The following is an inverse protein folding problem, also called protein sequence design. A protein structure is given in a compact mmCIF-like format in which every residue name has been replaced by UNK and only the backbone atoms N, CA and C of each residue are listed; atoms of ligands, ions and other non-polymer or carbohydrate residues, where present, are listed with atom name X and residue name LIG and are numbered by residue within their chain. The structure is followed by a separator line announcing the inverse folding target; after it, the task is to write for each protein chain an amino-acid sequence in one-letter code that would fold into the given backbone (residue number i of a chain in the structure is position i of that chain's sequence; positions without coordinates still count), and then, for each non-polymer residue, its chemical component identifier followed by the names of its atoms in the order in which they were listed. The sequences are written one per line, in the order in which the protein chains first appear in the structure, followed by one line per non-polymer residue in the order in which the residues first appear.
data_IF_931361393769
#
_entry.id   IF_931361393769
#
_cell.length_a   1.000
_cell.length_b   1.000
_cell.length_c   1.000
_cell.angle_alpha   90.00
_cell.angle_beta   90.00
_cell.angle_gamma   90.00
#
_symmetry.space_group_name_H-M   'P 1'
#
loop_
_entity.id
_entity.type
_entity.pdbx_description
1 polymer ?
#
# COMPACT_ATOMS: atom_id res chain seq x y z
N UNK A 1 -10.10 65.92 73.26
CA UNK A 1 -9.86 64.55 74.55
C UNK A 1 -9.16 63.90 73.29
N UNK A 2 -8.37 63.85 72.13
CA UNK A 2 -8.30 62.63 71.68
C UNK A 2 -6.66 61.80 72.09
N UNK A 3 -6.93 60.79 72.28
CA UNK A 3 -5.54 59.98 72.19
C UNK A 3 -5.19 59.65 70.90
N UNK A 4 -3.32 59.99 70.50
CA UNK A 4 -2.94 59.25 69.29
C UNK A 4 -2.12 57.99 69.75
N UNK A 5 -2.65 56.99 69.21
CA UNK A 5 -2.03 55.58 69.29
C UNK A 5 -0.54 56.06 68.13
N UNK A 6 0.66 55.87 68.78
CA UNK A 6 1.89 55.78 67.29
C UNK A 6 1.76 53.91 67.67
N UNK A 7 1.94 53.97 66.36
CA UNK A 7 2.07 52.65 65.75
C UNK A 7 3.40 52.64 65.05
N UNK A 8 4.45 50.86 66.10
CA UNK A 8 5.84 51.56 65.46
C UNK A 8 5.71 50.17 64.27
N UNK A 9 5.78 50.67 63.26
CA UNK A 9 6.06 49.89 61.92
C UNK A 9 7.62 49.39 61.94
N UNK A 10 7.61 48.24 62.22
CA UNK A 10 8.80 47.09 61.94
C UNK A 10 9.03 46.76 60.64
N UNK A 11 10.05 47.44 60.22
CA UNK A 11 10.66 47.05 59.16
C UNK A 11 11.08 45.93 58.97
N UNK A 12 10.74 44.67 58.61
CA UNK A 12 11.75 43.23 58.64
C UNK A 12 12.02 43.12 56.88
N UNK A 13 13.56 43.54 56.67
CA UNK A 13 14.54 43.43 55.68
C UNK A 13 14.40 41.82 55.05
N UNK A 14 13.53 41.28 54.26
CA UNK A 14 13.97 40.13 53.74
C UNK A 14 14.61 39.81 53.46
N UNK A 15 15.86 39.72 53.32
CA UNK A 15 17.22 39.48 52.82
C UNK A 15 17.03 38.35 51.53
N UNK A 16 16.54 38.45 50.63
CA UNK A 16 16.57 37.39 49.65
C UNK A 16 17.74 36.98 48.67
N UNK A 17 18.69 35.76 49.35
CA UNK A 17 19.92 35.30 49.17
C UNK A 17 19.23 34.81 47.79
N UNK A 18 19.52 35.50 46.46
CA UNK A 18 19.17 34.71 45.27
C UNK A 18 20.63 33.65 45.22
N UNK A 19 20.78 33.07 45.64
CA UNK A 19 21.57 31.48 44.92
C UNK A 19 21.56 31.39 43.45
N UNK A 20 22.22 32.01 42.70
CA UNK A 20 22.18 31.74 41.31
C UNK A 20 23.12 30.80 41.19
N UNK A 21 22.33 29.59 40.71
CA UNK A 21 23.12 28.45 40.54
C UNK A 21 23.13 28.64 38.98
N UNK A 22 24.57 28.78 39.07
CA UNK A 22 25.10 28.34 37.53
C UNK A 22 25.04 26.91 36.90
N UNK A 23 24.13 26.96 36.04
CA UNK A 23 23.36 25.71 35.52
C UNK A 23 24.92 25.55 34.18
N UNK A 24 25.39 25.32 34.47
CA UNK A 24 26.36 24.78 33.87
C UNK A 24 25.68 24.14 32.75
N UNK A 25 25.52 24.90 31.54
CA UNK A 25 24.88 23.77 30.34
C UNK A 25 25.85 23.11 29.97
N UNK A 26 25.53 22.00 29.87
CA UNK A 26 26.09 20.87 29.55
C UNK A 26 25.95 21.36 27.70
N UNK A 27 26.87 21.78 27.45
CA UNK A 27 26.74 21.71 25.93
C UNK A 27 26.20 20.52 25.17
N UNK A 28 25.04 20.56 25.26
CA UNK A 28 24.26 18.89 24.35
C UNK A 28 25.07 19.02 23.27
N UNK A 29 24.78 17.52 22.80
CA UNK A 29 26.07 16.62 21.19
C UNK A 29 25.27 18.31 20.36
N UNK A 30 26.27 19.10 19.44
CA UNK A 30 25.73 19.70 18.79
C UNK A 30 24.56 19.39 17.95
N UNK A 31 23.58 19.91 17.74
CA UNK A 31 21.95 19.45 17.05
C UNK A 31 22.44 18.93 15.65
N UNK A 32 21.98 17.84 15.09
CA UNK A 32 22.33 17.45 13.74
C UNK A 32 22.43 18.76 12.65
N UNK A 33 21.49 20.23 12.85
CA UNK A 33 20.96 20.71 12.09
C UNK A 33 22.70 21.58 11.69
N UNK A 34 23.26 21.35 12.30
CA UNK A 34 24.62 22.50 13.14
C UNK A 34 26.14 21.74 13.16
N UNK A 35 25.86 20.48 12.35
CA UNK A 35 27.24 19.61 12.12
C UNK A 35 27.34 18.96 10.76
N UNK A 36 28.44 18.93 10.19
CA UNK A 36 28.90 18.16 8.98
C UNK A 36 27.98 16.72 9.68
N UNK A 37 27.52 15.79 9.10
CA UNK A 37 27.08 14.63 8.77
C UNK A 37 27.77 13.36 7.70
N UNK A 38 28.52 13.85 7.74
CA UNK A 38 29.56 13.02 6.63
C UNK A 38 30.06 11.82 6.65
N UNK A 39 29.84 10.76 7.55
CA UNK A 39 29.79 9.35 8.00
C UNK A 39 28.80 8.80 8.72
N UNK A 40 28.67 7.55 8.77
CA UNK A 40 27.63 6.74 8.83
C UNK A 40 27.67 7.05 10.39
N UNK A 41 28.18 7.46 11.16
CA UNK A 41 28.38 7.14 12.67
C UNK A 41 27.42 8.11 13.10
N UNK A 42 27.91 9.31 12.87
CA UNK A 42 27.25 10.43 13.18
C UNK A 42 26.06 11.08 12.42
N UNK A 43 25.34 10.13 10.97
CA UNK A 43 24.34 10.12 10.18
C UNK A 43 23.41 9.33 11.65
N UNK A 44 23.52 8.27 11.72
CA UNK A 44 22.44 7.37 12.62
C UNK A 44 22.60 8.44 13.79
N UNK A 45 23.26 9.03 14.53
CA UNK A 45 23.41 9.86 15.89
C UNK A 45 21.73 10.65 15.54
N UNK A 46 21.43 11.13 14.06
CA UNK A 46 21.07 12.29 13.82
C UNK A 46 19.72 11.51 13.47
N UNK A 47 19.52 10.12 13.04
CA UNK A 47 17.94 9.52 12.48
C UNK A 47 17.65 8.80 13.99
N UNK A 48 16.37 9.85 14.16
CA UNK A 48 15.88 8.96 15.48
C UNK A 48 14.33 8.18 15.22
N UNK A 49 13.75 7.72 15.90
CA UNK A 49 12.42 7.16 15.55
C UNK A 49 11.79 8.27 15.95
N UNK A 50 12.20 9.02 16.82
CA UNK A 50 10.69 10.28 16.92
C UNK A 50 10.89 10.94 15.55
N UNK A 51 12.07 11.96 14.92
CA UNK A 51 11.88 12.25 13.63
C UNK A 51 11.53 11.33 12.29
N UNK A 52 11.37 10.20 12.57
CA UNK A 52 11.11 8.95 11.30
C UNK A 52 9.48 9.47 11.80
N UNK A 53 8.97 8.83 12.99
CA UNK A 53 7.34 8.85 13.51
C UNK A 53 6.53 10.15 12.55
N UNK A 54 7.55 11.80 12.97
CA UNK A 54 6.96 13.21 12.84
C UNK A 54 6.86 12.64 11.37
N UNK A 55 7.37 12.30 10.08
CA UNK A 55 7.24 12.22 8.73
C UNK A 55 6.36 11.08 9.00
N UNK A 56 5.58 10.16 9.23
CA UNK A 56 4.58 8.98 9.17
C UNK A 56 3.86 9.69 9.24
N UNK A 57 3.58 10.89 10.64
CA UNK A 57 2.18 11.35 11.22
C UNK A 57 2.16 12.25 9.96
N UNK A 58 2.62 12.91 9.61
CA UNK A 58 2.71 13.69 8.09
C UNK A 58 1.99 13.51 7.05
N UNK A 59 2.76 12.15 6.54
CA UNK A 59 2.04 10.96 5.28
C UNK A 59 0.39 10.61 5.92
N UNK A 60 0.31 10.45 7.32
CA UNK A 60 -1.05 9.89 7.59
C UNK A 60 -2.03 11.04 7.27
N UNK A 61 -1.86 12.23 7.65
CA UNK A 61 -2.49 13.41 8.25
C UNK A 61 -3.08 13.88 6.40
N UNK A 62 -2.12 13.53 5.58
CA UNK A 62 -2.30 13.34 4.00
C UNK A 62 -3.13 12.53 3.26
N UNK A 63 -2.88 11.66 3.67
CA UNK A 63 -4.22 10.82 3.68
C UNK A 63 -5.09 10.59 4.44
N UNK A 64 -5.50 10.99 5.27
CA UNK A 64 -7.19 11.82 6.24
C UNK A 64 -7.36 12.56 5.48
N UNK A 65 -6.84 13.73 4.72
CA UNK A 65 -6.83 14.82 4.28
C UNK A 65 -7.32 14.64 2.70
N UNK A 66 -7.00 13.33 2.18
CA UNK A 66 -7.30 13.04 0.79
C UNK A 66 -8.39 11.38 0.56
N UNK A 67 -9.03 11.12 1.27
CA UNK A 67 -9.61 10.31 1.23
C UNK A 67 -9.32 8.99 2.05
N UNK A 68 -8.29 9.06 2.45
CA UNK A 68 -7.66 7.73 3.43
C UNK A 68 -6.74 7.54 2.28
N UNK A 69 -6.12 7.52 1.01
CA UNK A 69 -4.81 7.28 0.40
C UNK A 69 -3.90 8.08 -0.09
N UNK A 70 -3.11 7.46 -0.75
CA UNK A 70 -1.46 8.23 -1.23
C UNK A 70 -1.24 7.89 -2.59
N UNK A 71 -2.09 6.81 -2.69
CA UNK A 71 -2.22 6.12 -3.83
C UNK A 71 -1.66 6.93 -5.21
N UNK A 72 -0.77 6.81 -6.29
CA UNK A 72 -0.27 7.06 -7.61
C UNK A 72 -1.63 7.41 -8.13
N UNK A 73 -1.50 8.77 -8.74
CA UNK A 73 -2.77 9.11 -9.64
C UNK A 73 -3.46 9.78 -8.63
N UNK A 74 -3.57 9.80 -7.34
CA UNK A 74 -4.63 10.61 -6.40
C UNK A 74 -3.88 11.95 -6.04
N UNK A 75 -5.03 13.02 -5.58
CA UNK A 75 -4.55 14.04 -4.99
C UNK A 75 -3.70 13.55 -3.66
N UNK A 76 -3.87 13.18 -2.68
CA UNK A 76 -2.86 12.44 -1.88
C UNK A 76 -1.53 12.28 -2.02
N UNK A 77 -1.05 11.40 -3.31
CA UNK A 77 -0.05 11.31 -3.71
C UNK A 77 0.63 12.63 -4.20
N UNK A 78 0.17 13.41 -4.78
CA UNK A 78 0.78 14.90 -5.32
C UNK A 78 0.84 15.67 -4.31
N UNK A 79 -0.18 15.70 -2.68
CA UNK A 79 0.38 16.29 -1.86
C UNK A 79 1.76 15.75 -1.01
N UNK A 80 1.52 14.47 -1.34
CA UNK A 80 2.56 13.65 -0.39
C UNK A 80 4.23 14.09 -1.35
N UNK A 81 4.44 13.91 -2.67
CA UNK A 81 4.98 14.60 -3.29
C UNK A 81 5.55 16.05 -2.91
N UNK A 82 4.48 17.01 -2.80
CA UNK A 82 4.96 18.04 -2.41
C UNK A 82 5.41 18.55 -1.03
N UNK A 83 5.09 17.83 -0.11
CA UNK A 83 5.78 17.32 1.14
C UNK A 83 7.05 16.93 1.48
N UNK A 84 7.43 15.95 0.65
CA UNK A 84 8.74 15.94 -0.12
C UNK A 84 9.73 17.00 0.16
N UNK A 85 8.74 17.17 -1.31
CA UNK A 85 9.93 18.51 -1.96
C UNK A 85 10.07 19.47 -1.01
N UNK A 86 9.17 20.19 -0.27
CA UNK A 86 9.66 20.82 0.76
C UNK A 86 10.64 20.43 1.37
N UNK A 87 10.43 19.86 1.77
CA UNK A 87 11.21 19.00 3.02
C UNK A 87 12.90 18.94 2.47
N UNK A 88 13.09 18.53 1.63
CA UNK A 88 14.44 17.91 0.75
C UNK A 88 15.04 20.13 0.40
N UNK A 89 13.85 20.38 -0.29
CA UNK A 89 14.05 21.95 -0.23
C UNK A 89 15.04 22.55 0.90
N UNK A 90 13.67 22.39 2.18
CA UNK A 90 14.32 23.34 3.21
C UNK A 90 15.79 22.57 3.96
N UNK A 91 15.84 21.57 3.35
CA UNK A 91 16.90 21.10 3.78
C UNK A 91 18.45 21.41 3.14
N UNK A 92 18.23 22.14 2.16
CA UNK A 92 19.19 23.18 1.07
C UNK A 92 19.61 22.01 0.16
N UNK A 93 18.83 21.06 -0.03
CA UNK A 93 18.74 20.60 -1.93
C UNK A 93 18.02 21.32 -3.38
N UNK A 94 17.91 21.15 -4.49
CA UNK A 94 17.81 21.06 -5.45
C UNK A 94 16.81 20.13 -5.65
N UNK A 95 15.38 20.79 -5.63
CA UNK A 95 14.10 19.56 -5.91
C UNK A 95 13.86 19.17 -7.28
N UNK A 96 14.18 18.30 -8.01
CA UNK A 96 13.65 18.44 -9.47
C UNK A 96 12.53 16.95 -9.23
N UNK A 97 10.91 17.77 -9.46
CA UNK A 97 9.92 16.63 -9.80
C UNK A 97 9.75 16.07 -11.33
N UNK A 98 9.90 14.61 -11.33
CA UNK A 98 10.40 14.21 -12.95
C UNK A 98 8.99 13.57 -12.91
N UNK A 99 8.09 14.23 -13.74
CA UNK A 99 7.07 13.20 -13.95
C UNK A 99 7.20 12.43 -15.04
N UNK A 100 6.38 11.17 -14.81
CA UNK A 100 6.43 10.28 -15.67
C UNK A 100 5.04 8.67 -16.12
N UNK A 101 4.95 8.78 -16.98
CA UNK A 101 3.42 7.65 -16.67
C UNK A 101 3.49 6.57 -16.40
N UNK A 102 2.41 5.83 -15.66
CA UNK A 102 2.41 4.74 -15.09
C UNK A 102 0.91 4.14 -15.19
N UNK A 103 0.90 2.73 -15.51
CA UNK A 103 -0.12 1.86 -15.60
C UNK A 103 -1.16 1.69 -14.20
N UNK A 104 -2.09 2.18 -13.83
CA UNK A 104 -2.99 2.19 -12.48
C UNK A 104 -4.17 1.04 -12.95
N UNK A 105 -4.67 0.45 -12.06
CA UNK A 105 -5.73 -0.77 -12.06
C UNK A 105 -6.44 -0.13 -11.22
N UNK A 106 -7.92 0.01 -11.23
CA UNK A 106 -9.01 0.34 -10.20
C UNK A 106 -10.18 -0.09 -10.96
N UNK A 107 -11.17 -1.26 -10.22
CA UNK A 107 -12.16 -1.08 -10.56
C UNK A 107 -13.40 0.38 -11.03
N UNK A 108 -13.82 0.18 -11.83
CA UNK A 108 -14.81 1.21 -11.96
C UNK A 108 -16.31 0.95 -11.82
N UNK A 109 -16.73 -0.17 -11.58
CA UNK A 109 -17.83 -0.89 -10.59
C UNK A 109 -18.10 -2.24 -10.48
N UNK A 110 -18.96 -2.39 -9.96
CA UNK A 110 -18.67 -3.88 -8.97
C UNK A 110 -18.78 -4.84 -10.52
N UNK A 111 -18.22 -6.24 -10.28
CA UNK A 111 -18.18 -7.39 -11.02
C UNK A 111 -19.10 -8.06 -10.60
N UNK A 112 -19.37 -9.13 -11.82
CA UNK A 112 -20.19 -9.99 -11.43
C UNK A 112 -20.27 -11.34 -12.30
N UNK A 113 -20.39 -12.63 -11.75
CA UNK A 113 -20.17 -13.84 -12.53
C UNK A 113 -21.18 -14.63 -12.02
N UNK A 114 -21.34 -15.10 -12.88
CA UNK A 114 -23.12 -16.01 -12.92
C UNK A 114 -22.78 -17.33 -13.87
N UNK A 115 -23.31 -18.43 -13.21
CA UNK A 115 -23.58 -19.96 -14.14
C UNK A 115 -24.63 -20.20 -14.02
N UNK A 116 -25.18 -20.03 -15.32
CA UNK A 116 -26.52 -20.03 -16.26
C UNK A 116 -27.31 -21.66 -16.30
N UNK A 117 -25.79 -22.05 -16.70
CA UNK A 117 -26.20 -23.80 -16.64
C UNK A 117 -25.22 -24.76 -15.89
N UNK A 118 -25.41 -25.95 -15.63
CA UNK A 118 -26.68 -26.64 -15.66
C UNK A 118 -27.84 -26.51 -14.09
N UNK A 119 -26.77 -25.58 -13.40
CA UNK A 119 -28.07 -25.05 -12.00
C UNK A 119 -27.84 -23.51 -11.88
N UNK A 120 -27.96 -22.38 -12.23
CA UNK A 120 -28.22 -21.76 -11.83
C UNK A 120 -27.33 -21.12 -10.51
N UNK A 121 -26.63 -19.95 -10.94
CA UNK A 121 -25.96 -19.59 -9.32
C UNK A 121 -25.12 -18.63 -9.63
N UNK A 122 -25.79 -17.76 -8.66
CA UNK A 122 -24.80 -16.09 -9.17
C UNK A 122 -23.99 -16.07 -7.54
N UNK A 123 -22.58 -15.78 -7.93
CA UNK A 123 -21.26 -15.75 -7.28
C UNK A 123 -21.43 -14.40 -6.70
N UNK A 124 -20.93 -14.10 -5.83
CA UNK A 124 -20.28 -13.26 -4.56
C UNK A 124 -19.63 -12.69 -4.86
N UNK A 125 -19.11 -11.65 -5.51
CA UNK A 125 -17.31 -10.71 -4.80
C UNK A 125 -16.81 -10.87 -4.24
N UNK A 126 -15.73 -10.82 -3.82
CA UNK A 126 -14.79 -11.09 -2.41
C UNK A 126 -15.21 -11.91 -1.66
N UNK A 127 -16.40 -12.94 -2.21
CA UNK A 127 -16.69 -14.34 -1.12
C UNK A 127 -16.40 -15.63 -2.29
N UNK A 128 -16.52 -15.64 -3.20
CA UNK A 128 -16.53 -16.50 -4.29
C UNK A 128 -15.58 -16.41 -5.34
N UNK A 129 -15.79 -14.99 -5.52
CA UNK A 129 -14.80 -14.55 -6.63
C UNK A 129 -14.53 -13.35 -6.63
N UNK A 130 -13.02 -12.82 -7.59
CA UNK A 130 -12.70 -11.87 -7.42
C UNK A 130 -11.98 -11.53 -8.47
N UNK A 131 -11.90 -10.18 -8.68
CA UNK A 131 -10.91 -9.75 -10.55
C UNK A 131 -9.68 -9.01 -10.51
N UNK A 132 -9.11 -10.51 -10.94
CA UNK A 132 -7.66 -9.71 -10.93
C UNK A 132 -7.30 -8.87 -11.74
N UNK A 133 -5.82 -7.84 -10.68
CA UNK A 133 -5.51 -6.49 -10.83
C UNK A 133 -5.28 -6.80 -12.81
N UNK A 134 -5.11 -6.09 -13.19
CA UNK A 134 -4.94 -5.25 -14.81
C UNK A 134 -5.99 -6.16 -15.92
N UNK A 135 -6.86 -6.74 -15.20
CA UNK A 135 -8.00 -7.54 -16.30
C UNK A 135 -8.28 -6.58 -16.70
N UNK A 136 -8.71 -6.96 -18.57
CA UNK A 136 -9.34 -5.77 -19.04
C UNK A 136 -11.12 -5.39 -18.68
N UNK A 137 -11.86 -4.53 -18.87
CA UNK A 137 -13.08 -4.85 -18.88
C UNK A 137 -14.30 -5.24 -19.78
N UNK A 138 -15.04 -6.39 -19.35
CA UNK A 138 -15.88 -7.16 -20.70
C UNK A 138 -17.29 -7.66 -20.06
N UNK A 139 -18.03 -7.75 -20.71
CA UNK A 139 -19.51 -8.38 -20.61
C UNK A 139 -19.53 -9.91 -21.50
N UNK A 140 -19.28 -11.05 -20.89
CA UNK A 140 -19.48 -11.57 -21.98
C UNK A 140 -20.25 -13.54 -21.14
N UNK A 141 -20.95 -14.27 -21.89
CA UNK A 141 -21.85 -15.12 -21.78
C UNK A 141 -21.44 -16.13 -22.45
N UNK A 142 -20.83 -17.43 -22.19
CA UNK A 142 -19.93 -18.55 -22.65
C UNK A 142 -19.85 -19.56 -22.35
N UNK A 143 -20.05 -20.48 -23.08
CA UNK A 143 -19.87 -21.85 -22.15
C UNK A 143 -17.92 -21.86 -21.28
N UNK A 144 -18.04 -22.29 -20.55
CA UNK A 144 -16.59 -22.64 -19.82
C UNK A 144 -16.13 -24.21 -20.42
N UNK A 145 -14.81 -23.92 -20.74
CA UNK A 145 -13.85 -25.43 -20.94
C UNK A 145 -12.47 -25.44 -20.25
N UNK A 146 -12.81 -26.75 -19.80
CA UNK A 146 -10.99 -27.02 -18.75
C UNK A 146 -10.20 -26.89 -19.39
N UNK A 147 -8.65 -26.43 -18.87
CA UNK A 147 -7.59 -26.07 -19.67
C UNK A 147 -6.41 -27.18 -18.57
N UNK A 148 -6.49 -28.40 -19.21
CA UNK A 148 -5.17 -28.91 -18.36
C UNK A 148 -5.06 -29.16 -17.20
N UNK A 149 -6.27 -29.21 -16.47
CA UNK A 149 -6.42 -29.55 -14.92
C UNK A 149 -5.71 -30.58 -14.34
N UNK A 150 -5.43 -30.20 -13.15
CA UNK A 150 -4.48 -31.74 -12.58
C UNK A 150 -5.28 -31.46 -11.20
N UNK A 151 -6.02 -32.20 -10.90
CA UNK A 151 -7.09 -32.19 -9.31
C UNK A 151 -6.15 -33.20 -8.83
N UNK A 152 -6.51 -32.33 -7.03
CA UNK A 152 -6.27 -33.70 -5.67
C UNK A 152 -5.15 -33.00 -5.12
N UNK A 153 -4.86 -33.43 -4.06
CA UNK A 153 -3.55 -33.10 -3.52
C UNK A 153 -2.28 -33.61 -3.70
N UNK A 154 -1.47 -33.18 -3.60
CA UNK A 154 0.15 -32.92 -3.97
C UNK A 154 -0.16 -32.67 -5.46
N UNK A 155 -0.76 -32.41 -6.55
CA UNK A 155 -0.94 -31.99 -7.76
C UNK A 155 0.12 -31.05 -7.85
N UNK A 156 1.06 -30.64 -9.40
CA UNK A 156 1.79 -29.98 -9.66
C UNK A 156 1.31 -29.37 -11.05
N UNK A 157 0.11 -28.93 -11.03
CA UNK A 157 -0.82 -28.29 -11.76
C UNK A 157 0.13 -27.66 -12.95
N UNK A 158 0.12 -27.72 -14.41
CA UNK A 158 0.88 -26.77 -15.47
C UNK A 158 -0.14 -26.32 -16.33
N UNK A 159 -0.96 -25.92 -15.72
CA UNK A 159 -2.50 -25.92 -16.31
C UNK A 159 -2.44 -24.51 -17.11
N UNK A 160 -2.78 -24.05 -18.66
CA UNK A 160 -2.10 -22.78 -19.15
C UNK A 160 -1.39 -22.38 -19.21
N UNK A 161 -0.02 -22.81 -18.63
CA UNK A 161 1.30 -22.76 -19.10
C UNK A 161 1.64 -22.63 -20.19
N UNK A 162 1.53 -23.44 -21.49
CA UNK A 162 1.77 -23.91 -22.33
C UNK A 162 0.50 -23.72 -23.51
N UNK A 163 1.13 -23.42 -24.75
CA UNK A 163 -0.15 -23.25 -26.14
C UNK A 163 -0.30 -24.75 -26.06
N UNK A 164 0.16 -25.46 -26.17
CA UNK A 164 -0.37 -27.26 -25.67
C UNK A 164 -1.61 -27.43 -25.35
N UNK A 165 -1.27 -26.86 -23.90
CA UNK A 165 -2.77 -27.47 -22.81
C UNK A 165 -3.74 -26.93 -23.56
N UNK A 166 -4.06 -25.68 -24.88
CA UNK A 166 -5.00 -25.30 -24.86
C UNK A 166 -5.32 -26.15 -26.27
N UNK A 167 -4.87 -27.45 -26.62
CA UNK A 167 -5.32 -28.34 -27.83
C UNK A 167 -6.67 -28.51 -27.53
N UNK A 168 -7.68 -28.71 -29.17
CA UNK A 168 -8.71 -28.89 -29.22
C UNK A 168 -9.89 -27.43 -28.17
N UNK A 169 -9.09 -26.44 -27.85
CA UNK A 169 -10.03 -25.79 -27.37
C UNK A 169 -10.88 -25.15 -28.11
N UNK A 170 -12.03 -24.85 -27.68
CA UNK A 170 -13.16 -24.35 -28.64
C UNK A 170 -13.01 -22.69 -28.42
N UNK A 171 -12.89 -21.86 -29.30
CA UNK A 171 -12.75 -20.04 -29.66
C UNK A 171 -13.81 -19.51 -29.08
N UNK A 172 -13.89 -18.92 -28.43
CA UNK A 172 -14.93 -17.72 -28.15
C UNK A 172 -15.83 -18.34 -26.54
N UNK A 173 -15.12 -19.77 -25.87
CA UNK A 173 -15.58 -19.94 -24.81
C UNK A 173 -14.64 -19.49 -23.56
N UNK A 174 -15.35 -19.40 -22.50
CA UNK A 174 -14.72 -18.97 -21.56
C UNK A 174 -13.46 -20.35 -20.78
N UNK A 175 -11.80 -20.06 -20.40
CA UNK A 175 -11.44 -21.03 -20.26
C UNK A 175 -11.15 -20.68 -18.57
N UNK A 176 -11.26 -21.87 -18.14
CA UNK A 176 -11.17 -22.41 -16.97
C UNK A 176 -9.48 -23.34 -16.34
N UNK A 177 -9.03 -22.25 -15.96
CA UNK A 177 -7.73 -22.52 -15.47
C UNK A 177 -7.24 -22.69 -13.83
N UNK A 178 -6.76 -23.57 -13.64
CA UNK A 178 -5.78 -23.89 -12.54
C UNK A 178 -4.38 -23.11 -12.06
N UNK A 179 -4.70 -22.84 -11.10
CA UNK A 179 -3.34 -22.21 -10.50
C UNK A 179 -2.50 -23.11 -10.42
N UNK A 180 -0.94 -22.85 -10.42
CA UNK A 180 -0.35 -23.72 -10.51
C UNK A 180 1.43 -23.24 -10.39
N UNK A 181 2.34 -23.85 -11.81
CA UNK A 181 3.69 -23.28 -11.95
C UNK A 181 3.91 -22.04 -12.72
N UNK A 182 3.09 -21.56 -13.35
CA UNK A 182 3.33 -20.40 -14.56
C UNK A 182 2.44 -19.29 -13.69
N UNK A 183 3.07 -18.21 -13.51
CA UNK A 183 2.30 -16.65 -13.98
C UNK A 183 0.79 -16.56 -14.35
N UNK A 184 0.24 -16.07 -13.47
CA UNK A 184 -1.20 -15.63 -14.46
C UNK A 184 -1.16 -14.68 -15.45
N UNK A 185 -0.71 -14.11 -15.85
CA UNK A 185 -0.92 -12.81 -17.44
C UNK A 185 0.16 -14.40 -18.40
N UNK A 186 0.97 -15.53 -17.91
CA UNK A 186 0.88 -16.39 -19.09
C UNK A 186 -0.34 -17.18 -19.22
N UNK A 187 -0.43 -17.37 -18.09
CA UNK A 187 -2.54 -18.21 -18.51
C UNK A 187 -2.93 -17.79 -19.06
N UNK A 188 -3.35 -16.03 -19.01
CA UNK A 188 -4.33 -14.75 -19.40
C UNK A 188 -4.02 -15.18 -21.18
N UNK A 189 -2.67 -14.70 -21.01
CA UNK A 189 -2.04 -14.77 -23.07
C UNK A 189 -2.59 -15.90 -23.47
N UNK A 190 -1.86 -17.02 -23.09
CA UNK A 190 -1.74 -18.33 -23.89
C UNK A 190 -3.72 -18.63 -24.05
N UNK A 191 -4.54 -18.14 -22.96
CA UNK A 191 -6.27 -18.52 -22.85
C UNK A 191 -6.34 -17.60 -24.27
N UNK A 192 -5.91 -16.30 -24.16
CA UNK A 192 -6.30 -15.45 -25.21
C UNK A 192 -5.78 -15.75 -26.66
N UNK A 193 -4.79 -16.14 -26.65
CA UNK A 193 -3.94 -16.39 -28.11
C UNK A 193 -4.85 -17.58 -28.54
N UNK A 194 -5.86 -18.84 -27.51
CA UNK A 194 -6.39 -19.93 -28.15
C UNK A 194 -7.98 -19.08 -28.91
N UNK A 195 -7.92 -18.52 -28.44
CA UNK A 195 -9.46 -17.52 -28.65
C UNK A 195 -10.27 -17.66 -27.29
N UNK A 196 -10.08 -17.68 -26.30
CA UNK A 196 -11.04 -17.39 -25.28
C UNK A 196 -11.40 -15.87 -25.02
N UNK A 197 -12.24 -16.09 -24.67
CA UNK A 197 -12.76 -14.89 -24.41
C UNK A 197 -13.37 -14.04 -22.98
N UNK A 198 -12.83 -14.92 -22.44
CA UNK A 198 -12.40 -14.43 -20.46
C UNK A 198 -11.95 -16.19 -20.05
N UNK A 199 -11.17 -15.25 -18.77
CA UNK A 199 -10.63 -17.04 -17.97
C UNK A 199 -11.09 -16.79 -16.52
N UNK A 200 -10.91 -17.99 -16.30
CA UNK A 200 -11.22 -18.03 -14.52
C UNK A 200 -10.87 -18.85 -14.45
N UNK A 201 -9.61 -18.40 -13.07
CA UNK A 201 -8.27 -19.00 -12.71
C UNK A 201 -9.10 -19.08 -10.71
N UNK A 202 -8.76 -20.98 -10.95
CA UNK A 202 -9.14 -21.07 -9.81
C UNK A 202 -7.93 -21.86 -8.75
N UNK A 203 -7.94 -21.81 -7.35
CA UNK A 203 -6.64 -22.02 -6.74
C UNK A 203 -6.32 -23.15 -6.59
N UNK A 204 -5.09 -23.93 -6.60
CA UNK A 204 -4.76 -25.19 -6.94
C UNK A 204 -5.28 -26.17 -6.35
N UNK A 205 -5.28 -26.27 -5.27
CA UNK A 205 -6.02 -27.43 -4.15
C UNK A 205 -4.80 -28.39 -4.09
N UNK A 206 -3.69 -27.96 -4.14
CA UNK A 206 -2.77 -29.25 -4.02
C UNK A 206 -2.32 -29.59 -2.37
N UNK A 207 -2.98 -28.16 -1.73
CA UNK A 207 -2.90 -28.86 -0.18
C UNK A 207 -4.29 -27.94 0.25
N UNK A 208 -4.46 -28.29 1.74
CA UNK A 208 -5.50 -27.76 2.12
C UNK A 208 -5.43 -26.56 2.72
N UNK A 209 -4.55 -25.46 2.52
CA UNK A 209 -4.19 -23.87 2.51
C UNK A 209 -4.56 -23.44 1.10
N UNK A 210 -4.69 -24.12 0.06
CA UNK A 210 -4.44 -23.83 -1.26
C UNK A 210 -6.09 -24.39 -2.06
N UNK A 211 -7.53 -24.25 -1.26
CA UNK A 211 -8.37 -24.18 -1.59
C UNK A 211 -9.37 -22.82 -1.63
N UNK A 212 -8.56 -22.05 -0.89
CA UNK A 212 -9.79 -20.59 -0.63
C UNK A 212 -9.81 -19.32 -1.84
N UNK A 213 -9.86 -18.84 -1.75
CA UNK A 213 -10.49 -17.24 -2.43
C UNK A 213 -8.78 -16.31 -2.41
N UNK A 214 -8.04 -16.31 -4.01
CA UNK A 214 -7.09 -15.59 -3.62
C UNK A 214 -7.01 -14.51 -4.07
N UNK A 215 -6.25 -13.38 -3.96
CA UNK A 215 -5.84 -12.14 -4.88
C UNK A 215 -4.82 -12.44 -6.30
N UNK A 216 -5.31 -12.46 -7.33
CA UNK A 216 -3.94 -12.44 -8.19
C UNK A 216 -3.98 -10.83 -9.18
N UNK A 217 -2.86 -10.68 -9.92
CA UNK A 217 -2.55 -9.78 -10.64
C UNK A 217 -1.94 -10.27 -11.75
N UNK A 218 -2.56 -9.46 -13.16
CA UNK A 218 -1.78 -9.82 -14.01
C UNK A 218 -0.54 -8.42 -14.11
N UNK A 219 0.08 -9.10 -15.08
CA UNK A 219 1.73 -7.82 -14.94
C UNK A 219 1.13 -6.48 -15.94
N UNK A 220 1.62 -5.33 -15.60
CA UNK A 220 0.96 -4.41 -16.20
C UNK A 220 2.11 -3.94 -17.36
#
# INVERSE_FOLDING_TARGET
MTRIRRSVLILAALALVFSASTMTAVAGPRSCDDRNNNTFKKLLECVTVDGVREHQAAFQAIADANGGTRAAGTTGYAASAAYVADAMTAAGYDVILQPFDISVFYLTGPSTLEQIAPVPTVYAENADFDVMEYSASGNVTASVTAVDLDLGLGNASTSGCEAADFAGFPAGNIALLQRGASNFQLKAENAAAAGAVGAIIFNQGNDLGRTDLFFGTLSS
#
